data_IF_956444419453
#
_entry.id   IF_956444419453
#
_cell.length_a   1.000
_cell.length_b   1.000
_cell.length_c   1.000
_cell.angle_alpha   90.00
_cell.angle_beta   90.00
_cell.angle_gamma   90.00
#
_symmetry.space_group_name_H-M   'P 1'
#
loop_
_entity.id
_entity.type
_entity.pdbx_description
1 polymer ?
#
# COMPACT_ATOMS: atom_id res chain seq x y z
N UNK A 1 -28.83 11.17 -15.98
CA UNK A 1 -29.04 9.91 -14.85
C UNK A 1 -27.39 10.65 -14.45
N UNK A 2 -27.36 10.66 -13.20
CA UNK A 2 -25.92 11.54 -12.65
C UNK A 2 -24.94 10.20 -11.71
N UNK A 3 -24.01 9.58 -12.47
CA UNK A 3 -22.88 8.68 -11.89
C UNK A 3 -22.28 8.81 -11.20
N UNK A 4 -23.01 8.44 -10.12
CA UNK A 4 -22.65 8.76 -8.72
C UNK A 4 -21.25 7.67 -8.79
N UNK A 5 -20.32 8.54 -9.16
CA UNK A 5 -18.82 7.37 -9.17
C UNK A 5 -18.56 6.89 -7.67
N UNK A 6 -18.21 5.81 -7.79
CA UNK A 6 -18.65 5.00 -6.24
C UNK A 6 -17.01 5.54 -5.22
N UNK A 7 -17.78 6.27 -4.24
CA UNK A 7 -16.63 6.97 -3.38
C UNK A 7 -16.11 5.51 -2.45
N UNK A 8 -16.61 4.05 -2.76
CA UNK A 8 -15.81 2.71 -2.40
C UNK A 8 -15.05 2.22 -3.26
N UNK A 9 -13.75 2.16 -2.75
CA UNK A 9 -12.24 1.35 -3.68
C UNK A 9 -11.92 0.83 -2.73
N UNK A 10 -12.52 -0.83 -3.35
CA UNK A 10 -11.90 -1.84 -2.54
C UNK A 10 -10.27 -1.83 -2.58
N UNK A 11 -9.60 -1.78 -3.70
CA UNK A 11 -8.03 -1.42 -3.17
C UNK A 11 -7.87 -0.33 -1.74
N UNK A 12 -8.22 0.28 -2.23
CA UNK A 12 -7.87 1.33 -1.30
C UNK A 12 -8.58 1.18 0.40
N UNK A 13 -9.38 0.40 0.11
CA UNK A 13 -9.70 -0.39 1.99
C UNK A 13 -9.37 -1.21 2.04
N UNK A 14 -8.28 -2.34 1.14
CA UNK A 14 -7.70 -3.45 1.49
C UNK A 14 -6.39 -2.94 1.64
N UNK A 15 -6.19 -1.83 1.35
CA UNK A 15 -4.01 -1.52 1.88
C UNK A 15 -4.66 -0.33 2.62
N UNK A 16 -5.58 0.06 3.50
CA UNK A 16 -5.46 1.08 4.15
C UNK A 16 -4.85 2.23 3.61
N UNK A 17 -5.40 2.53 2.46
CA UNK A 17 -5.04 3.89 1.68
C UNK A 17 -6.12 5.32 2.43
N UNK A 18 -7.28 5.17 3.04
CA UNK A 18 -7.86 5.96 3.37
C UNK A 18 -7.67 6.98 4.26
N UNK A 19 -7.35 8.42 3.81
CA UNK A 19 -7.64 9.58 4.79
C UNK A 19 -8.58 9.72 5.38
N UNK A 20 -9.68 8.82 5.69
CA UNK A 20 -11.29 9.32 6.08
C UNK A 20 -12.10 10.60 4.61
N UNK A 21 -12.90 10.97 5.98
CA UNK A 21 -13.70 11.72 5.06
C UNK A 21 -13.56 12.84 4.24
N UNK A 22 -12.38 13.48 4.92
CA UNK A 22 -11.53 14.59 4.82
C UNK A 22 -10.16 14.09 3.41
N UNK A 23 -10.35 13.06 2.62
CA UNK A 23 -9.41 12.78 1.37
C UNK A 23 -9.51 13.94 0.40
N UNK A 24 -8.62 14.78 0.52
CA UNK A 24 -8.10 16.19 -0.52
C UNK A 24 -8.79 15.81 -2.10
N UNK A 25 -9.36 16.17 -3.11
CA UNK A 25 -9.52 16.18 -4.06
C UNK A 25 -8.92 15.32 -5.03
N UNK A 26 -7.36 16.36 -5.08
CA UNK A 26 -6.60 15.89 -5.53
C UNK A 26 -6.29 14.38 -5.37
N UNK A 27 -6.06 14.29 -4.06
CA UNK A 27 -5.13 12.82 -3.96
C UNK A 27 -6.39 11.25 -4.58
N UNK A 28 -7.89 11.99 -3.99
CA UNK A 28 -8.79 11.08 -4.92
C UNK A 28 -8.51 10.72 -6.26
N UNK A 29 -8.97 11.88 -6.94
CA UNK A 29 -8.28 11.84 -8.49
C UNK A 29 -7.05 11.16 -8.87
N UNK A 30 -6.40 11.05 -8.18
CA UNK A 30 -4.64 10.52 -8.61
C UNK A 30 -4.97 9.01 -7.92
N UNK A 31 -5.67 8.49 -7.22
CA UNK A 31 -6.06 7.79 -6.50
C UNK A 31 -6.90 6.82 -7.76
N UNK A 32 -8.05 7.18 -7.87
CA UNK A 32 -9.27 6.48 -9.27
C UNK A 32 -8.67 6.45 -10.68
N UNK A 33 -7.40 7.07 -11.31
CA UNK A 33 -6.70 7.47 -11.93
C UNK A 33 -5.62 5.49 -12.08
N UNK A 34 -5.06 5.97 -10.77
CA UNK A 34 -4.11 4.86 -10.50
C UNK A 34 -4.97 3.43 -10.81
N UNK A 35 -5.89 3.21 -10.20
CA UNK A 35 -7.13 2.24 -9.78
C UNK A 35 -7.47 1.94 -11.34
N UNK A 36 -8.27 2.74 -12.40
CA UNK A 36 -8.16 3.02 -13.27
C UNK A 36 -7.17 1.95 -14.29
N UNK A 37 -6.07 2.63 -14.11
CA UNK A 37 -5.37 1.94 -14.88
C UNK A 37 -4.66 0.16 -14.17
N UNK A 38 -4.81 0.29 -13.04
CA UNK A 38 -4.60 -1.07 -12.82
C UNK A 38 -6.05 -2.21 -13.32
N UNK A 39 -6.96 -1.60 -13.16
CA UNK A 39 -8.01 -2.22 -13.57
C UNK A 39 -8.14 -2.76 -14.85
N UNK A 40 -7.26 -1.73 -16.29
CA UNK A 40 -7.76 -2.30 -17.43
C UNK A 40 -6.02 -2.77 -18.05
N UNK A 41 -5.49 -3.05 -16.88
CA UNK A 41 -4.53 -4.29 -17.29
C UNK A 41 -2.75 -3.32 -17.91
N UNK A 42 -2.43 -1.91 -17.13
CA UNK A 42 -1.81 -0.97 -17.10
C UNK A 42 -1.75 -0.37 -18.98
N UNK A 43 -2.60 0.21 -19.02
CA UNK A 43 -2.38 0.50 -20.82
C UNK A 43 -0.91 1.81 -21.32
N UNK A 44 0.05 1.22 -21.22
CA UNK A 44 1.45 1.83 -21.44
C UNK A 44 1.06 2.75 -22.37
N UNK A 45 1.92 3.73 -22.61
CA UNK A 45 1.72 5.07 -23.54
C UNK A 45 0.62 5.15 -24.19
N UNK A 46 -1.18 4.83 -23.34
CA UNK A 46 -2.10 5.63 -23.55
C UNK A 46 -2.37 6.80 -23.17
N UNK A 47 -3.18 7.81 -23.87
CA UNK A 47 -3.49 9.11 -23.32
C UNK A 47 -4.68 8.88 -23.05
N UNK A 48 -5.03 9.50 -21.34
CA UNK A 48 -6.36 9.24 -20.49
C UNK A 48 -7.10 10.66 -21.20
N UNK A 49 -6.81 11.53 -21.77
CA UNK A 49 -7.23 12.87 -22.08
C UNK A 49 -6.63 13.77 -21.54
N UNK A 50 -7.35 15.15 -22.19
CA UNK A 50 -6.40 16.56 -21.69
C UNK A 50 -7.33 17.14 -20.54
N UNK A 51 -6.67 18.24 -19.42
CA UNK A 51 -7.21 18.49 -18.38
C UNK A 51 -8.65 18.86 -18.30
N UNK A 52 -9.34 19.25 -19.63
CA UNK A 52 -10.44 20.12 -19.66
C UNK A 52 -11.69 18.52 -19.76
N UNK A 53 -10.70 17.57 -20.70
CA UNK A 53 -11.65 15.77 -20.49
C UNK A 53 -11.63 15.02 -18.96
N UNK A 54 -10.55 15.35 -18.40
CA UNK A 54 -10.54 14.84 -17.35
C UNK A 54 -11.30 15.56 -16.16
N UNK A 55 -11.32 16.64 -15.83
CA UNK A 55 -11.75 17.23 -15.38
C UNK A 55 -13.44 17.30 -15.32
N UNK A 56 -13.97 17.01 -16.90
CA UNK A 56 -15.71 16.46 -17.11
C UNK A 56 -15.46 15.09 -16.70
N UNK A 57 -14.84 14.35 -16.94
CA UNK A 57 -14.93 12.39 -16.44
C UNK A 57 -14.96 12.69 -15.01
N UNK A 58 -14.06 13.37 -14.22
CA UNK A 58 -14.34 13.21 -12.62
C UNK A 58 -15.08 14.32 -12.19
N UNK A 59 -15.85 15.02 -12.60
CA UNK A 59 -16.71 16.14 -12.02
C UNK A 59 -16.02 17.21 -11.12
N UNK A 60 -14.67 17.33 -11.29
CA UNK A 60 -13.73 18.28 -10.86
C UNK A 60 -13.25 19.92 -11.47
N UNK A 61 -12.90 20.81 -10.57
CA UNK A 61 -12.45 21.74 -11.55
C UNK A 61 -10.87 21.27 -12.23
N UNK A 62 -10.85 22.18 -13.27
CA UNK A 62 -9.75 21.94 -13.53
C UNK A 62 -8.06 21.70 -12.81
N UNK A 63 -8.33 22.70 -11.47
CA UNK A 63 -6.97 23.26 -10.94
C UNK A 63 -6.90 21.76 -9.98
N UNK A 64 -7.92 21.07 -9.77
CA UNK A 64 -7.56 19.56 -9.05
C UNK A 64 -7.04 18.68 -9.51
N UNK A 65 -7.78 18.76 -10.93
CA UNK A 65 -6.62 17.89 -11.86
C UNK A 65 -5.24 18.20 -12.18
N UNK A 66 -5.04 18.94 -12.23
CA UNK A 66 -3.60 19.35 -12.71
C UNK A 66 -3.34 19.41 -11.30
N UNK A 67 -3.64 19.20 -10.15
CA UNK A 67 -3.18 18.41 -8.75
C UNK A 67 -2.73 17.10 -8.95
N UNK A 68 -3.86 16.78 -9.16
CA UNK A 68 -4.04 14.62 -9.48
C UNK A 68 -2.74 14.50 -10.27
N UNK A 69 -2.72 15.45 -11.25
CA UNK A 69 -1.44 15.39 -12.36
C UNK A 69 0.00 15.39 -11.90
N UNK A 70 0.05 16.11 -11.05
CA UNK A 70 1.66 16.66 -10.46
C UNK A 70 1.85 15.10 -9.12
N UNK A 71 0.60 14.57 -8.70
CA UNK A 71 0.95 13.50 -7.79
C UNK A 71 1.09 12.81 -8.58
N UNK A 72 0.58 12.06 -9.77
CA UNK A 72 0.89 11.05 -10.69
C UNK A 72 2.13 11.17 -11.25
N UNK A 73 2.56 12.26 -11.77
CA UNK A 73 3.92 12.58 -11.96
C UNK A 73 4.90 12.74 -11.13
N UNK A 74 5.00 13.00 -9.76
CA UNK A 74 5.79 12.29 -8.95
C UNK A 74 5.96 10.90 -8.28
N UNK A 75 4.89 10.35 -8.34
CA UNK A 75 4.55 9.09 -8.09
C UNK A 75 5.03 8.01 -9.39
N UNK A 76 5.29 8.88 -10.91
CA UNK A 76 5.72 8.41 -11.74
C UNK A 76 5.10 7.61 -12.60
N UNK A 77 3.32 7.93 -12.66
CA UNK A 77 2.88 6.58 -12.97
C UNK A 77 2.06 7.49 -14.25
N UNK A 78 1.91 8.57 -14.34
CA UNK A 78 1.56 9.22 -15.99
C UNK A 78 2.23 10.66 -15.57
N UNK A 79 2.40 11.18 -16.68
CA UNK A 79 2.40 12.84 -17.34
C UNK A 79 2.15 13.42 -18.25
N UNK A 80 1.85 14.58 -18.03
CA UNK A 80 1.20 15.41 -18.74
C UNK A 80 2.20 16.02 -19.96
N UNK A 81 1.79 14.91 -21.23
CA UNK A 81 2.47 16.10 -22.20
C UNK A 81 1.48 16.86 -22.93
N UNK A 82 2.22 17.80 -23.21
CA UNK A 82 1.31 19.54 -23.59
C UNK A 82 1.70 19.34 -25.44
N UNK A 83 0.65 19.59 -26.33
CA UNK A 83 0.52 19.61 -27.12
C UNK A 83 -0.83 19.74 -28.18
N UNK A 84 -1.06 20.12 -29.61
CA UNK A 84 -2.15 20.05 -30.01
C UNK A 84 -3.09 18.95 -29.81
N UNK A 85 -4.54 19.30 -29.70
CA UNK A 85 -5.47 17.86 -29.43
C UNK A 85 -5.31 16.91 -30.19
N UNK A 86 -4.96 15.55 -29.42
CA UNK A 86 -4.51 14.56 -30.32
C UNK A 86 -3.89 13.31 -29.73
N UNK A 87 -3.94 12.00 -30.28
CA UNK A 87 -3.44 10.82 -29.67
C UNK A 87 -2.25 11.29 -29.06
N UNK A 88 -1.26 12.41 -29.43
CA UNK A 88 -0.22 11.99 -28.52
C UNK A 88 0.03 13.35 -27.60
N UNK A 89 -0.61 13.79 -27.18
CA UNK A 89 -1.14 14.67 -26.46
C UNK A 89 -2.57 15.01 -24.78
N UNK A 90 -2.12 14.92 -24.19
CA UNK A 90 -2.91 14.84 -22.58
C UNK A 90 -1.93 14.40 -21.51
N UNK A 91 -2.67 13.95 -20.53
CA UNK A 91 -2.13 12.87 -19.05
C UNK A 91 -1.95 11.37 -20.46
N UNK A 92 -0.65 11.15 -20.35
CA UNK A 92 -0.14 10.06 -20.75
C UNK A 92 0.70 8.89 -19.79
N UNK A 93 -0.24 7.79 -19.59
CA UNK A 93 0.42 7.02 -18.80
C UNK A 93 1.62 6.27 -19.09
N UNK A 94 2.23 5.96 -17.88
CA UNK A 94 3.98 5.49 -17.82
C UNK A 94 4.21 4.36 -17.80
N UNK A 95 5.36 3.76 -17.89
CA UNK A 95 5.74 3.04 -17.54
C UNK A 95 6.49 2.85 -15.50
N UNK A 96 5.98 2.26 -14.80
CA UNK A 96 6.20 2.36 -13.27
C UNK A 96 8.04 2.00 -13.56
N UNK A 97 8.81 2.71 -12.93
CA UNK A 97 10.24 2.25 -12.48
C UNK A 97 10.67 1.99 -11.61
N UNK A 98 11.18 0.58 -11.33
CA UNK A 98 11.13 -0.28 -10.39
C UNK A 98 12.04 -0.03 -9.27
N UNK A 99 13.14 0.56 -9.66
CA UNK A 99 14.25 1.22 -8.66
C UNK A 99 13.30 2.31 -7.85
N UNK A 100 12.56 3.24 -9.03
CA UNK A 100 12.03 4.16 -7.99
C UNK A 100 11.26 3.64 -7.11
N UNK A 101 10.39 2.56 -7.17
CA UNK A 101 9.15 1.58 -6.23
C UNK A 101 9.96 1.43 -4.71
N UNK A 102 11.39 0.36 -5.34
CA UNK A 102 12.09 -0.24 -4.43
C UNK A 102 12.61 0.95 -3.08
N UNK A 103 12.93 1.97 -3.75
CA UNK A 103 13.35 3.15 -3.06
C UNK A 103 12.13 4.01 -2.06
N UNK A 104 11.18 3.87 -2.73
CA UNK A 104 9.83 4.67 -1.98
C UNK A 104 9.59 3.23 -0.76
N UNK A 105 9.44 2.07 -1.10
CA UNK A 105 9.60 0.95 0.00
C UNK A 105 10.64 0.90 1.21
N UNK A 106 12.02 0.84 0.40
CA UNK A 106 12.83 1.40 1.55
C UNK A 106 13.05 2.32 2.11
N UNK A 107 12.59 3.57 1.94
CA UNK A 107 12.22 4.49 3.09
C UNK A 107 11.34 4.78 3.85
N UNK A 108 10.10 4.13 3.32
CA UNK A 108 8.86 3.41 4.46
C UNK A 108 9.57 2.79 5.07
N UNK A 109 10.29 1.70 5.55
CA UNK A 109 10.99 0.58 6.43
C UNK A 109 12.20 1.20 6.94
N UNK A 110 12.55 2.00 6.62
CA UNK A 110 13.87 2.96 7.17
C UNK A 110 12.82 4.06 8.09
N UNK A 111 12.54 4.25 7.41
CA UNK A 111 11.40 5.48 8.49
C UNK A 111 10.69 4.57 9.81
N UNK A 112 10.47 3.74 9.92
CA UNK A 112 10.48 2.58 11.10
C UNK A 112 11.21 2.39 11.61
N UNK A 113 12.34 2.08 11.03
CA UNK A 113 13.54 1.78 12.41
C UNK A 113 13.84 0.27 12.05
N UNK A 114 13.31 -0.22 11.22
CA UNK A 114 13.75 -1.82 10.54
C UNK A 114 15.13 -2.56 11.09
N UNK A 115 15.09 -3.46 12.15
CA UNK A 115 16.53 -4.06 12.28
C UNK A 115 16.98 -5.00 11.81
N UNK A 116 18.38 -5.46 12.24
CA UNK A 116 18.80 -6.20 11.57
C UNK A 116 18.15 -7.64 11.52
N UNK A 117 17.66 -8.07 13.60
CA UNK A 117 16.79 -9.38 12.85
C UNK A 117 15.42 -9.22 12.48
N UNK A 118 14.58 -8.20 12.28
CA UNK A 118 13.57 -7.99 11.15
C UNK A 118 13.50 -8.09 9.81
N UNK A 119 14.96 -7.68 9.58
CA UNK A 119 16.02 -8.24 8.20
C UNK A 119 15.57 -9.57 7.56
N UNK A 120 16.52 -10.37 9.11
CA UNK A 120 16.51 -11.13 8.70
C UNK A 120 15.21 -12.50 8.79
N UNK A 121 14.48 -12.27 9.15
CA UNK A 121 12.97 -12.88 9.81
C UNK A 121 12.18 -12.50 7.75
N UNK A 122 12.60 -11.29 7.63
CA UNK A 122 11.71 -11.15 6.66
C UNK A 122 12.45 -12.03 5.04
N UNK A 123 13.62 -11.92 5.35
CA UNK A 123 14.27 -12.79 4.04
C UNK A 123 14.51 -14.11 4.34
N UNK A 124 14.30 -14.65 5.24
CA UNK A 124 13.95 -16.67 5.89
C UNK A 124 12.10 -16.18 5.13
N UNK A 125 11.25 -15.47 5.77
CA UNK A 125 10.01 -15.49 5.25
C UNK A 125 9.89 -15.42 3.72
N UNK A 126 10.25 -14.34 2.81
CA UNK A 126 10.35 -14.77 1.30
C UNK A 126 11.31 -15.57 0.94
N UNK A 127 12.26 -16.60 1.42
CA UNK A 127 12.62 -17.79 0.90
C UNK A 127 11.96 -18.95 1.38
N UNK A 128 11.16 -18.62 1.93
CA UNK A 128 10.05 -19.76 2.14
C UNK A 128 8.85 -19.99 1.29
N UNK A 129 8.70 -18.65 1.13
CA UNK A 129 7.49 -18.27 -0.18
C UNK A 129 8.24 -18.80 -1.41
N UNK A 130 9.40 -18.35 -1.31
CA UNK A 130 10.18 -19.18 -2.78
C UNK A 130 9.90 -20.53 -2.88
N UNK A 131 10.58 -21.20 -1.94
CA UNK A 131 10.29 -22.73 -1.82
C UNK A 131 9.18 -23.48 -1.95
N UNK A 132 8.17 -22.52 -1.82
CA UNK A 132 6.62 -22.77 -1.85
C UNK A 132 5.70 -22.92 -3.04
N UNK A 133 6.38 -21.64 -4.00
CA UNK A 133 5.93 -21.50 -5.08
C UNK A 133 6.50 -22.69 -5.98
N UNK A 134 7.53 -22.81 -5.64
CA UNK A 134 8.46 -23.91 -6.59
C UNK A 134 7.23 -25.54 -6.67
N UNK A 135 7.31 -25.34 -5.38
CA UNK A 135 6.33 -26.83 -5.46
C UNK A 135 5.17 -26.37 -5.76
N UNK A 136 4.47 -25.35 -5.76
CA UNK A 136 3.22 -25.35 -6.85
C UNK A 136 3.31 -25.16 -8.15
N UNK A 137 4.49 -24.63 -8.74
CA UNK A 137 4.41 -24.66 -9.99
C UNK A 137 4.87 -25.83 -10.68
N UNK A 138 5.47 -27.24 -10.43
CA UNK A 138 5.42 -28.29 -10.97
C UNK A 138 4.37 -28.75 -11.24
N UNK A 139 2.86 -28.48 -10.46
CA UNK A 139 1.30 -28.83 -10.72
C UNK A 139 0.96 -28.32 -11.58
N UNK A 140 0.82 -27.09 -11.60
CA UNK A 140 0.36 -25.66 -13.06
C UNK A 140 1.18 -25.47 -13.92
N UNK A 141 1.07 -26.15 -15.29
CA UNK A 141 1.94 -25.92 -16.33
C UNK A 141 1.88 -24.44 -17.23
N UNK A 142 2.49 -24.30 -17.43
CA UNK A 142 2.63 -23.07 -18.69
C UNK A 142 2.12 -21.60 -18.62
N UNK A 143 2.70 -20.87 -16.87
CA UNK A 143 1.99 -19.68 -17.29
C UNK A 143 3.21 -18.55 -16.56
N UNK A 144 3.82 -19.51 -15.80
CA UNK A 144 4.39 -18.96 -14.04
C UNK A 144 5.36 -18.74 -13.82
N UNK A 145 6.58 -18.90 -14.20
CA UNK A 145 8.07 -19.20 -13.69
C UNK A 145 8.64 -18.20 -13.61
N UNK A 146 8.37 -17.07 -14.75
CA UNK A 146 8.96 -15.95 -15.85
C UNK A 146 8.68 -14.53 -14.93
N UNK A 147 7.07 -14.90 -14.46
CA UNK A 147 6.47 -13.60 -14.00
C UNK A 147 6.25 -13.13 -12.23
N UNK A 148 6.63 -14.81 -11.75
CA UNK A 148 6.63 -15.41 -10.47
C UNK A 148 8.69 -14.50 -9.77
N UNK A 149 9.75 -14.59 -11.01
CA UNK A 149 10.76 -13.83 -10.47
C UNK A 149 10.24 -12.33 -10.41
N UNK A 150 9.62 -12.05 -11.38
CA UNK A 150 9.91 -10.27 -11.12
C UNK A 150 9.18 -10.07 -10.23
N UNK A 151 8.04 -10.65 -9.81
CA UNK A 151 7.22 -10.13 -8.79
C UNK A 151 8.23 -10.25 -7.49
N UNK A 152 8.84 -11.30 -6.94
CA UNK A 152 9.71 -11.70 -5.87
C UNK A 152 11.47 -10.40 -6.19
N UNK A 153 11.72 -10.45 -7.51
CA UNK A 153 12.65 -9.48 -7.14
C UNK A 153 12.64 -8.14 -7.00
N UNK A 154 11.72 -7.37 -6.98
CA UNK A 154 11.36 -6.32 -6.02
C UNK A 154 11.71 -6.17 -4.50
N UNK A 155 11.12 -7.15 -4.04
CA UNK A 155 11.43 -7.81 -2.63
C UNK A 155 13.06 -7.98 -2.33
N UNK A 156 13.11 -8.80 -3.23
CA UNK A 156 14.80 -9.23 -3.07
C UNK A 156 15.87 -7.70 -3.41
N UNK A 157 15.30 -6.94 -3.97
CA UNK A 157 16.42 -5.59 -4.80
C UNK A 157 15.84 -4.60 -3.08
N UNK A 158 14.58 -4.73 -2.22
CA UNK A 158 14.60 -4.14 -1.20
C UNK A 158 15.34 -4.57 -0.30
N UNK A 159 15.15 -6.09 0.20
CA UNK A 159 15.83 -6.71 1.19
C UNK A 159 17.56 -6.57 1.03
N UNK A 160 17.89 -6.80 0.07
CA UNK A 160 19.41 -5.94 -0.53
C UNK A 160 19.55 -4.87 -0.14
N UNK A 161 19.43 -4.01 -0.86
CA UNK A 161 19.56 -2.58 -0.45
C UNK A 161 19.41 -2.40 1.07
N UNK A 162 18.72 -2.85 1.71
CA UNK A 162 18.54 -2.62 3.20
C UNK A 162 19.69 -3.51 4.13
N UNK A 163 20.04 -4.29 3.71
CA UNK A 163 21.33 -4.97 4.21
C UNK A 163 22.36 -4.30 3.54
N UNK A 164 22.85 -3.69 2.47
CA UNK A 164 23.72 -3.26 2.21
C UNK A 164 23.91 -1.90 2.80
N UNK A 165 22.96 -1.24 3.31
CA UNK A 165 22.87 0.09 4.11
C UNK A 165 23.31 -0.04 5.42
N UNK A 166 22.53 -0.99 6.18
CA UNK A 166 23.10 -1.69 7.52
C UNK A 166 24.90 -2.44 7.69
N UNK A 167 25.14 -2.69 6.82
CA UNK A 167 26.23 -3.41 6.58
C UNK A 167 27.40 -2.08 6.83
N UNK A 168 26.81 -1.02 5.85
CA UNK A 168 27.90 -0.05 5.63
C UNK A 168 27.87 1.04 6.65
N UNK A 169 26.82 1.67 7.65
CA UNK A 169 26.85 2.27 8.21
C UNK A 169 26.41 2.70 10.14
N UNK A 170 26.11 1.13 10.24
CA UNK A 170 26.04 0.85 12.07
C UNK A 170 24.50 1.09 12.54
N UNK A 171 23.86 2.34 11.80
CA UNK A 171 22.69 2.91 12.25
C UNK A 171 22.16 3.56 11.28
N UNK A 172 21.04 3.14 10.92
CA UNK A 172 20.42 3.61 10.10
C UNK A 172 19.93 4.99 10.53
N UNK A 173 20.23 5.93 9.94
CA UNK A 173 19.76 7.42 10.04
C UNK A 173 18.08 7.28 10.27
N UNK A 174 17.93 7.18 11.69
CA UNK A 174 16.25 7.40 11.18
C UNK A 174 15.63 9.28 10.85
N UNK A 175 15.79 9.46 9.89
CA UNK A 175 16.02 11.06 9.25
C UNK A 175 14.67 10.65 8.72
N UNK A 176 13.75 11.42 8.31
CA UNK A 176 12.44 11.48 7.44
C UNK A 176 12.69 11.70 5.63
N UNK A 177 13.51 11.90 5.65
CA UNK A 177 14.52 12.24 4.50
C UNK A 177 14.73 10.81 3.71
N UNK A 178 14.86 9.73 4.35
CA UNK A 178 14.85 8.41 3.81
C UNK A 178 13.50 8.27 3.35
N UNK A 179 12.38 8.82 3.67
CA UNK A 179 10.87 8.09 2.95
C UNK A 179 11.09 7.99 1.37
N UNK A 180 11.80 9.43 1.04
CA UNK A 180 11.87 9.88 -0.72
C UNK A 180 13.13 9.62 -1.16
N UNK A 181 13.08 8.97 -1.84
CA UNK A 181 14.84 8.82 -2.76
C UNK A 181 15.62 10.10 -2.78
N UNK A 182 16.58 10.60 -2.50
CA UNK A 182 17.12 11.71 -2.37
C UNK A 182 17.17 12.38 -3.56
N UNK A 183 17.49 11.53 -4.91
CA UNK A 183 17.33 11.72 -6.09
C UNK A 183 16.33 12.29 -7.37
N UNK A 184 15.14 11.52 -6.56
CA UNK A 184 13.75 12.08 -6.95
C UNK A 184 13.35 13.51 -6.47
N UNK A 185 13.91 13.36 -5.36
CA UNK A 185 13.40 14.80 -4.19
C UNK A 185 14.27 16.47 -4.94
N UNK A 186 15.67 15.70 -5.56
CA UNK A 186 16.15 16.40 -6.14
C UNK A 186 15.94 17.52 -7.68
N UNK A 187 15.39 16.60 -8.21
CA UNK A 187 14.66 16.64 -9.51
C UNK A 187 13.57 18.12 -9.88
N UNK A 188 13.03 18.41 -8.60
CA UNK A 188 12.50 19.60 -8.55
C UNK A 188 12.13 20.74 -7.38
N UNK A 189 12.42 21.90 -7.43
CA UNK A 189 12.22 22.93 -6.58
C UNK A 189 11.28 22.43 -5.72
N UNK A 190 10.22 21.70 -5.65
CA UNK A 190 9.24 21.37 -5.11
C UNK A 190 9.80 20.06 -4.04
N UNK A 191 10.58 19.18 -4.88
CA UNK A 191 10.93 18.06 -4.29
C UNK A 191 12.31 18.44 -2.92
N UNK A 192 13.15 19.48 -3.45
CA UNK A 192 14.36 19.85 -2.89
C UNK A 192 13.57 20.54 -1.73
N UNK A 193 12.64 21.43 -1.74
CA UNK A 193 11.89 21.88 -0.57
C UNK A 193 10.79 20.49 0.50
N UNK A 194 10.39 19.43 -0.42
CA UNK A 194 10.28 18.41 0.85
C UNK A 194 11.67 18.53 1.80
N UNK A 195 12.88 17.74 0.66
CA UNK A 195 13.75 17.34 1.31
C UNK A 195 13.92 18.41 2.60
N UNK A 196 14.19 19.53 2.66
CA UNK A 196 14.71 20.34 3.45
C UNK A 196 13.54 20.21 4.61
N UNK A 197 11.96 20.11 4.46
CA UNK A 197 10.66 20.22 5.41
C UNK A 197 11.21 19.05 6.18
N UNK A 198 11.66 17.52 5.32
CA UNK A 198 11.82 16.18 5.74
C UNK A 198 13.10 16.42 7.15
N UNK A 199 13.95 16.84 7.15
CA UNK A 199 15.32 17.28 8.26
C UNK A 199 15.22 17.87 8.82
N UNK A 200 13.59 18.98 9.03
CA UNK A 200 13.65 19.40 10.20
C UNK A 200 13.72 19.19 11.62
N UNK A 201 13.02 17.72 11.52
CA UNK A 201 12.46 17.01 12.44
C UNK A 201 13.03 15.31 12.77
N UNK A 202 13.18 15.09 13.72
CA UNK A 202 13.43 13.55 14.08
C UNK A 202 12.51 13.03 13.44
N UNK A 203 12.46 11.67 13.66
CA UNK A 203 11.83 10.29 13.30
C UNK A 203 10.22 10.28 14.14
N UNK A 204 10.83 10.54 15.08
CA UNK A 204 10.18 10.58 16.63
C UNK A 204 9.28 11.47 16.81
N UNK A 205 9.26 12.99 16.36
CA UNK A 205 9.13 13.60 16.18
C UNK A 205 8.01 14.10 15.57
N UNK A 206 8.19 13.53 14.22
CA UNK A 206 7.42 13.23 12.66
C UNK A 206 6.21 12.76 13.25
N UNK A 207 6.72 10.99 14.11
CA UNK A 207 5.32 10.05 14.48
C UNK A 207 4.47 10.79 15.28
N UNK A 208 5.03 11.63 16.34
CA UNK A 208 3.93 12.45 17.10
C UNK A 208 3.14 13.87 16.74
N UNK A 209 2.86 13.67 15.71
CA UNK A 209 2.51 14.68 14.74
C UNK A 209 2.93 16.12 14.75
N UNK A 210 4.28 16.37 14.88
CA UNK A 210 4.62 17.44 15.04
C UNK A 210 4.55 18.82 13.88
N UNK A 211 3.82 19.99 14.68
CA UNK A 211 3.45 21.25 13.53
C UNK A 211 4.37 22.29 13.25
N UNK A 212 4.59 22.03 11.64
CA UNK A 212 6.08 22.19 11.49
C UNK A 212 5.68 23.74 10.87
N UNK A 213 4.60 24.50 10.85
CA UNK A 213 4.32 25.79 10.66
C UNK A 213 3.15 26.28 9.91
N UNK A 214 2.92 27.98 9.61
CA UNK A 214 1.79 28.03 8.55
C UNK A 214 2.49 28.12 7.65
N UNK A 215 1.69 28.13 6.19
CA UNK A 215 2.36 28.10 5.15
C UNK A 215 3.07 29.54 5.01
N UNK A 216 2.55 30.57 5.53
CA UNK A 216 3.54 31.99 5.27
C UNK A 216 4.54 32.00 6.09
N UNK A 217 4.40 31.21 7.52
CA UNK A 217 5.56 31.19 7.24
C UNK A 217 6.84 30.05 7.27
N UNK A 218 6.33 29.25 6.55
CA UNK A 218 7.28 28.33 5.72
C UNK A 218 7.63 28.78 4.73
N UNK A 219 6.91 29.21 4.04
CA UNK A 219 7.30 30.12 2.65
C UNK A 219 8.50 31.29 2.73
N UNK A 220 8.49 32.20 4.06
CA UNK A 220 9.10 32.71 4.55
C UNK A 220 10.68 32.17 5.30
N UNK A 221 10.48 31.16 5.91
CA UNK A 221 11.46 30.21 6.19
C UNK A 221 12.42 29.61 4.93
N UNK A 222 12.02 28.98 4.18
CA UNK A 222 12.44 28.45 3.04
C UNK A 222 13.10 29.44 2.00
N UNK A 223 12.21 30.67 2.07
CA UNK A 223 12.88 31.63 1.03
C UNK A 223 11.92 31.16 -0.78
N UNK A 224 10.98 30.87 -0.56
CA UNK A 224 10.45 29.62 -1.76
C UNK A 224 8.84 30.37 -1.78
N UNK A 225 8.51 30.67 -2.90
CA UNK A 225 6.90 30.98 -3.42
C UNK A 225 5.91 30.11 -2.84
N UNK A 226 4.58 30.59 -2.87
CA UNK A 226 3.68 29.77 -2.01
C UNK A 226 3.20 28.08 -3.27
N UNK A 227 3.80 28.74 -4.63
CA UNK A 227 3.16 28.16 -5.48
C UNK A 227 4.07 26.95 -5.11
N UNK A 228 5.49 26.68 -5.61
CA UNK A 228 6.58 25.35 -5.18
C UNK A 228 6.65 24.75 -3.73
N UNK A 229 5.37 25.89 -2.32
CA UNK A 229 5.76 25.27 -0.92
C UNK A 229 4.57 24.45 -0.70
N UNK A 230 3.32 24.85 -1.69
CA UNK A 230 2.21 23.91 -1.89
C UNK A 230 2.46 23.30 -2.64
N UNK A 231 3.43 22.47 -3.78
CA UNK A 231 3.55 21.76 -4.41
C UNK A 231 4.48 20.36 -3.44
N UNK A 232 5.62 21.00 -2.33
CA UNK A 232 6.19 20.40 -1.91
C UNK A 232 5.04 19.84 -0.69
N UNK A 233 4.43 20.65 0.11
CA UNK A 233 3.26 19.98 0.83
C UNK A 233 2.48 18.89 0.27
N UNK A 234 2.04 19.07 -1.13
CA UNK A 234 0.89 17.89 -1.82
C UNK A 234 2.31 16.76 -1.84
N UNK A 235 3.32 16.78 -2.27
CA UNK A 235 4.09 15.71 -2.03
C UNK A 235 4.28 14.74 -0.79
N UNK A 236 4.59 15.51 0.37
CA UNK A 236 4.56 15.02 1.43
C UNK A 236 3.03 14.53 2.02
N UNK A 237 2.12 14.97 1.29
CA UNK A 237 0.71 14.57 1.90
C UNK A 237 0.42 13.79 0.89
N UNK A 238 0.65 13.53 -0.15
CA UNK A 238 0.66 11.91 -0.88
C UNK A 238 0.80 10.62 -0.53
N UNK A 239 2.22 11.29 0.56
CA UNK A 239 2.89 9.74 1.23
C UNK A 239 2.55 9.85 2.16
N UNK A 240 1.42 10.38 3.03
CA UNK A 240 0.96 10.54 4.04
C UNK A 240 1.82 10.76 5.31
N UNK A 241 2.74 11.14 5.03
CA UNK A 241 3.91 12.37 5.70
C UNK A 241 3.61 13.34 6.65
N UNK A 242 2.61 14.16 5.51
CA UNK A 242 2.00 15.27 6.22
C UNK A 242 0.51 15.64 6.11
N UNK A 243 -0.33 16.81 7.33
CA UNK A 243 -1.30 17.08 6.75
C UNK A 243 -1.42 18.42 6.63
N UNK A 244 -2.31 19.17 6.07
CA UNK A 244 -2.39 20.64 6.41
C UNK A 244 -4.07 20.66 6.71
N UNK A 245 -3.92 21.62 8.07
CA UNK A 245 -5.17 22.27 8.96
C UNK A 245 -5.28 23.57 8.19
N UNK A 246 -6.78 23.66 7.88
CA UNK A 246 -7.19 25.27 7.64
C UNK A 246 -7.64 25.50 8.93
N UNK A 247 -7.27 26.70 8.93
CA UNK A 247 -8.00 27.67 10.29
C UNK A 247 -6.68 28.67 11.03
N UNK A 248 -6.93 29.82 11.64
CA UNK A 248 -6.14 30.55 12.50
C UNK A 248 -5.78 29.49 13.53
N UNK A 249 -4.46 29.85 13.52
CA UNK A 249 -3.55 28.86 14.07
C UNK A 249 -3.07 27.55 13.26
N UNK A 250 -3.32 27.22 12.64
CA UNK A 250 -3.18 25.73 11.61
C UNK A 250 -2.64 25.92 10.88
N UNK A 251 -1.70 24.71 10.77
CA UNK A 251 -0.77 25.00 9.77
C UNK A 251 -0.23 23.32 8.99
N UNK A 252 0.96 23.48 8.26
CA UNK A 252 1.42 21.91 8.13
C UNK A 252 1.63 21.20 9.23
N UNK A 253 1.10 20.01 9.70
CA UNK A 253 1.38 18.88 10.91
C UNK A 253 2.10 17.44 10.48
N UNK A 254 3.19 16.83 10.60
CA UNK A 254 3.62 16.12 10.36
C UNK A 254 2.77 14.63 10.56
N UNK A 255 2.75 13.71 9.92
CA UNK A 255 1.79 12.32 9.52
C UNK A 255 2.87 10.93 9.71
N UNK A 256 2.65 10.27 10.58
CA UNK A 256 3.05 9.01 10.29
C UNK A 256 2.63 8.35 9.13
N UNK A 257 4.10 8.20 8.21
CA UNK A 257 3.73 7.99 7.00
C UNK A 257 2.60 6.55 6.87
N UNK A 258 2.00 6.73 5.49
CA UNK A 258 0.94 5.10 5.68
C UNK A 258 1.27 4.46 4.88
N UNK A 259 1.07 2.92 5.14
CA UNK A 259 1.46 1.78 4.24
C UNK A 259 0.64 1.78 3.15
N UNK A 260 -0.82 1.79 3.33
CA UNK A 260 -0.99 2.33 2.00
C UNK A 260 -0.66 3.23 0.86
N UNK A 261 0.20 4.65 0.88
CA UNK A 261 0.14 5.17 -0.20
C UNK A 261 1.93 4.45 -0.90
N UNK A 262 2.40 3.59 -0.13
CA UNK A 262 3.48 2.53 -0.64
C UNK A 262 3.41 1.64 -1.39
N UNK A 263 2.25 1.02 -0.82
CA UNK A 263 1.18 -0.54 -1.43
C UNK A 263 0.85 -0.12 -2.54
N UNK A 264 0.41 1.40 -2.80
CA UNK A 264 -0.34 1.27 -3.97
C UNK A 264 0.55 1.33 -5.55
N UNK A 265 1.93 2.04 -4.98
CA UNK A 265 3.24 1.77 -6.34
C UNK A 265 3.50 0.64 -6.41
N UNK A 266 3.46 -0.10 -4.56
CA UNK A 266 3.65 -1.69 -5.23
C UNK A 266 2.53 -2.32 -6.77
N UNK A 267 1.26 -1.98 -6.14
CA UNK A 267 0.37 -2.66 -7.04
C UNK A 267 0.49 -1.89 -8.63
N UNK A 268 0.96 -0.59 -9.11
CA UNK A 268 0.96 0.21 -9.95
C UNK A 268 2.23 -0.33 -10.78
N UNK A 269 3.55 -0.86 -9.84
CA UNK A 269 4.42 -1.42 -10.61
C UNK A 269 4.01 -2.95 -11.07
N UNK A 270 3.25 -3.68 -10.31
CA UNK A 270 3.16 -5.20 -10.56
C UNK A 270 1.49 -5.00 -11.88
N UNK A 271 0.99 -4.14 -12.19
CA UNK A 271 0.52 -4.06 -13.07
C UNK A 271 1.06 -3.40 -14.59
N UNK A 272 1.98 -2.78 -14.00
CA UNK A 272 2.80 -2.03 -15.42
C UNK A 272 3.51 -3.23 -15.69
N UNK A 273 4.41 -4.01 -14.94
CA UNK A 273 5.47 -5.50 -15.21
C UNK A 273 4.04 -6.50 -15.83
N UNK A 274 2.56 -6.20 -16.31
CA UNK A 274 1.99 -7.27 -16.53
C UNK A 274 1.75 -8.65 -15.72
N UNK A 275 2.10 -8.24 -14.23
CA UNK A 275 2.36 -9.52 -13.48
C UNK A 275 0.64 -9.99 -13.09
N UNK A 276 0.21 -10.68 -13.90
CA UNK A 276 -0.99 -11.94 -13.25
C UNK A 276 -1.51 -11.53 -11.75
N UNK A 277 -2.65 -11.37 -11.84
CA UNK A 277 -3.17 -11.32 -10.39
C UNK A 277 -2.73 -12.62 -9.65
N UNK A 278 -3.25 -13.34 -10.11
CA UNK A 278 -3.23 -15.30 -9.43
C UNK A 278 -2.00 -15.56 -8.98
N UNK A 279 -0.90 -14.63 -9.42
CA UNK A 279 0.57 -15.09 -9.29
C UNK A 279 1.07 -14.31 -8.03
N UNK A 280 0.19 -13.31 -7.92
CA UNK A 280 0.14 -11.98 -6.58
C UNK A 280 -0.29 -12.56 -5.75
N UNK A 281 -1.61 -13.12 -5.84
CA UNK A 281 -2.47 -14.22 -4.50
C UNK A 281 -1.40 -15.31 -4.32
N UNK A 282 -1.10 -16.30 -5.12
CA UNK A 282 -0.43 -16.93 -4.83
C UNK A 282 0.73 -16.80 -3.60
N UNK A 283 1.48 -16.11 -4.36
CA UNK A 283 2.90 -15.26 -3.74
C UNK A 283 2.21 -14.49 -1.87
N UNK A 284 1.38 -14.17 -2.30
CA UNK A 284 0.19 -13.35 -0.77
C UNK A 284 0.02 -14.51 0.44
N UNK A 285 -0.55 -15.64 -0.21
CA UNK A 285 -0.98 -16.58 0.22
C UNK A 285 0.02 -17.17 1.22
N UNK A 286 1.34 -17.89 0.39
CA UNK A 286 2.33 -18.16 0.75
C UNK A 286 2.95 -17.00 2.37
N UNK A 287 3.06 -16.00 2.25
CA UNK A 287 3.92 -14.91 2.80
C UNK A 287 2.71 -15.17 4.08
N UNK A 288 1.27 -14.74 3.76
CA UNK A 288 0.14 -14.89 5.01
C UNK A 288 0.43 -16.16 5.45
N UNK A 289 0.36 -17.38 5.47
CA UNK A 289 1.56 -18.76 5.87
C UNK A 289 2.07 -18.15 7.47
N UNK A 290 3.43 -17.52 6.46
CA UNK A 290 4.49 -17.57 7.30
C UNK A 290 4.07 -16.08 8.49
N UNK A 291 3.66 -15.23 7.73
CA UNK A 291 2.89 -13.76 9.40
C UNK A 291 2.14 -14.50 10.31
N UNK A 292 1.11 -15.57 9.90
CA UNK A 292 0.06 -15.67 10.82
C UNK A 292 1.05 -17.27 12.03
N UNK A 293 2.32 -17.58 11.30
CA UNK A 293 3.32 -18.09 12.40
C UNK A 293 4.12 -17.43 13.00
N UNK A 294 4.45 -16.76 12.91
CA UNK A 294 5.69 -15.61 13.76
C UNK A 294 4.42 -15.13 14.71
N UNK A 295 3.47 -14.63 14.06
CA UNK A 295 1.84 -14.22 14.63
C UNK A 295 1.93 -15.16 16.03
N UNK A 296 1.82 -16.38 15.85
CA UNK A 296 1.44 -17.10 16.84
C UNK A 296 2.94 -17.66 17.86
N UNK A 297 3.93 -17.95 17.35
CA UNK A 297 5.12 -17.59 18.27
C UNK A 297 4.96 -16.78 19.61
N UNK A 298 4.14 -15.24 18.96
CA UNK A 298 4.81 -14.16 19.68
C UNK A 298 3.18 -14.15 20.49
N UNK A 299 2.45 -14.60 20.23
CA UNK A 299 1.22 -14.30 20.53
C UNK A 299 1.03 -14.51 22.22
N UNK A 300 0.15 -12.98 22.99
CA UNK A 300 -0.18 -13.22 24.12
C UNK A 300 -1.53 -13.25 24.51
N UNK A 301 -1.71 -13.57 25.67
CA UNK A 301 -3.12 -13.66 25.64
C UNK A 301 -3.93 -12.98 25.63
N UNK A 302 -3.13 -11.18 25.71
CA UNK A 302 -3.90 -10.02 24.68
C UNK A 302 -4.00 -10.36 23.81
N UNK A 303 -3.36 -10.75 22.66
CA UNK A 303 -3.33 -10.82 21.35
C UNK A 303 -4.61 -12.20 20.78
N UNK A 304 -4.76 -13.08 22.30
CA UNK A 304 -5.55 -14.00 21.95
C UNK A 304 -6.91 -13.52 22.19
N UNK A 305 -7.09 -13.10 22.97
CA UNK A 305 -8.19 -12.18 23.40
C UNK A 305 -8.89 -11.11 22.49
N UNK A 306 -8.06 -10.05 21.66
CA UNK A 306 -7.96 -8.99 20.45
C UNK A 306 -8.74 -9.98 19.87
N UNK A 307 -8.41 -11.13 19.00
CA UNK A 307 -8.87 -12.01 17.77
C UNK A 307 -10.11 -12.36 18.23
N UNK A 308 -10.14 -12.84 20.25
CA UNK A 308 -11.48 -13.80 19.91
C UNK A 308 -12.99 -12.32 20.29
N UNK A 309 -12.42 -11.46 20.33
CA UNK A 309 -13.14 -10.55 20.51
C UNK A 309 -13.95 -9.39 18.74
N UNK A 310 -12.98 -9.09 18.39
CA UNK A 310 -13.09 -9.17 16.82
C UNK A 310 -13.89 -10.20 15.90
N UNK A 311 -13.31 -11.80 16.28
CA UNK A 311 -14.55 -12.62 15.82
C UNK A 311 -15.59 -12.43 16.06
N UNK A 312 -16.14 -12.62 17.55
CA UNK A 312 -16.95 -12.04 18.20
C UNK A 312 -17.75 -11.08 17.93
N UNK A 313 -17.27 -9.55 17.08
CA UNK A 313 -17.86 -8.81 16.56
C UNK A 313 -18.35 -8.94 15.37
N UNK A 314 -17.74 -10.04 14.21
CA UNK A 314 -18.42 -10.52 13.20
C UNK A 314 -19.00 -10.87 13.07
N UNK A 315 -19.15 -12.30 13.69
CA UNK A 315 -20.05 -13.19 14.16
C UNK A 315 -21.35 -12.58 14.19
N UNK A 316 -21.61 -10.98 15.31
CA UNK A 316 -22.66 -10.58 15.77
C UNK A 316 -23.17 -9.45 14.25
N UNK A 317 -22.40 -8.89 13.54
CA UNK A 317 -22.87 -8.32 12.32
C UNK A 317 -23.17 -9.30 11.11
N UNK A 318 -23.00 -10.44 11.29
CA UNK A 318 -22.99 -11.76 10.00
C UNK A 318 -24.32 -11.76 10.19
N UNK A 319 -24.70 -12.36 11.81
CA UNK A 319 -25.85 -12.95 12.40
C UNK A 319 -27.32 -11.52 12.39
N UNK A 320 -26.79 -10.62 12.49
CA UNK A 320 -27.74 -9.34 11.75
C UNK A 320 -27.95 -9.15 10.53
N UNK A 321 -27.42 -9.54 9.67
CA UNK A 321 -27.53 -9.72 8.18
C UNK A 321 -27.14 -8.22 7.65
N UNK A 322 -26.15 -7.96 8.12
CA UNK A 322 -25.01 -6.69 8.07
C UNK A 322 -24.63 -7.11 6.83
N UNK A 323 -24.54 -6.16 5.88
CA UNK A 323 -23.44 -6.68 5.02
C UNK A 323 -22.03 -5.68 5.36
N UNK A 324 -21.68 -7.08 6.39
CA UNK A 324 -20.56 -6.76 7.21
C UNK A 324 -18.97 -7.04 5.71
N UNK A 325 -18.86 -5.46 5.56
CA UNK A 325 -17.55 -5.09 4.38
C UNK A 325 -16.66 -5.97 4.83
N UNK A 326 -15.73 -5.39 4.39
CA UNK A 326 -13.99 -6.28 4.38
C UNK A 326 -13.17 -5.36 5.98
N UNK A 327 -13.88 -4.28 6.24
CA UNK A 327 -13.51 -3.52 7.71
C UNK A 327 -13.82 -4.34 8.60
N UNK A 328 -14.53 -5.48 9.05
CA UNK A 328 -14.81 -6.37 10.05
C UNK A 328 -14.02 -7.72 9.67
N UNK A 329 -12.86 -8.45 8.85
CA UNK A 329 -12.90 -9.37 8.37
C UNK A 329 -10.72 -8.70 8.72
N UNK A 330 -10.53 -7.42 8.33
CA UNK A 330 -9.45 -6.02 8.49
C UNK A 330 -9.28 -6.06 9.96
N UNK A 331 -10.41 -5.73 10.60
CA UNK A 331 -9.62 -5.77 12.22
C UNK A 331 -9.51 -7.32 12.84
N UNK A 332 -10.08 -8.65 12.51
CA UNK A 332 -9.55 -9.67 13.04
C UNK A 332 -7.99 -10.03 12.00
N UNK A 333 -7.45 -9.89 11.31
CA UNK A 333 -6.59 -9.85 10.71
C UNK A 333 -5.52 -8.88 11.28
N UNK A 334 -5.98 -8.15 11.72
CA UNK A 334 -4.88 -6.64 12.30
C UNK A 334 -4.46 -6.93 14.03
N UNK A 335 -5.83 -7.61 14.51
CA UNK A 335 -5.05 -8.38 15.56
C UNK A 335 -4.41 -9.21 15.64
N UNK A 336 -4.75 -10.02 14.42
CA UNK A 336 -3.78 -11.35 14.63
C UNK A 336 -2.58 -10.72 14.12
N UNK A 337 -2.13 -9.95 13.39
CA UNK A 337 -0.76 -9.82 12.79
C UNK A 337 0.14 -8.89 14.25
N UNK A 338 -0.71 -8.36 14.73
CA UNK A 338 -0.11 -7.25 15.56
C UNK A 338 1.33 -7.69 16.30
N UNK A 339 1.15 -8.55 16.48
CA UNK A 339 2.48 -9.81 17.29
C UNK A 339 3.47 -10.09 16.58
N UNK A 340 3.09 -9.50 15.46
CA UNK A 340 4.44 -9.80 14.25
C UNK A 340 5.76 -8.95 14.64
N UNK A 341 5.05 -7.72 14.74
CA UNK A 341 6.28 -6.56 14.93
C UNK A 341 7.28 -6.62 13.96
N UNK A 342 6.68 -6.56 12.68
CA UNK A 342 7.97 -6.49 11.67
C UNK A 342 7.67 -5.92 10.51
N UNK A 343 7.65 -4.41 10.29
CA UNK A 343 7.32 -3.32 9.48
C UNK A 343 7.85 -3.38 7.94
N UNK A 344 8.85 -4.39 7.80
CA UNK A 344 8.87 -4.85 6.60
C UNK A 344 7.96 -5.78 6.10
N UNK A 345 7.57 -7.03 6.93
CA UNK A 345 6.80 -8.03 6.63
C UNK A 345 5.66 -7.40 6.32
N UNK A 346 5.46 -6.55 7.23
CA UNK A 346 3.49 -5.80 7.14
C UNK A 346 3.30 -4.93 5.72
N UNK A 347 4.26 -4.04 5.56
CA UNK A 347 4.25 -3.78 3.91
C UNK A 347 4.24 -4.60 3.05
N UNK A 348 5.10 -5.33 2.87
CA UNK A 348 5.28 -6.66 1.75
C UNK A 348 4.12 -7.21 1.80
N UNK A 349 3.03 -7.78 2.53
CA UNK A 349 1.93 -8.28 2.95
C UNK A 349 1.10 -6.86 2.09
N UNK A 350 0.84 -5.89 2.85
CA UNK A 350 -0.04 -5.05 2.39
C UNK A 350 -0.09 -4.95 0.98
N UNK A 351 1.42 -4.56 0.14
CA UNK A 351 1.43 -4.46 -0.79
C UNK A 351 1.36 -5.58 -1.96
N UNK A 352 1.19 -6.87 -1.45
CA UNK A 352 0.96 -8.23 -2.27
C UNK A 352 -0.49 -8.18 -2.14
N UNK A 353 -1.51 -7.54 -0.78
CA UNK A 353 -3.00 -7.59 -0.82
C UNK A 353 -3.74 -6.70 -1.79
N UNK A 354 -3.27 -5.61 -2.18
CA UNK A 354 -3.87 -4.86 -2.74
C UNK A 354 -4.76 -5.05 -4.10
N UNK A 355 -3.28 -5.93 -4.98
CA UNK A 355 -3.26 -6.15 -6.34
C UNK A 355 -4.32 -7.21 -6.83
N UNK A 356 -4.57 -8.04 -6.14
CA UNK A 356 -5.79 -8.82 -6.86
C UNK A 356 -7.49 -8.48 -6.75
N UNK A 357 -7.58 -7.62 -6.08
CA UNK A 357 -9.06 -6.75 -5.54
C UNK A 357 -9.49 -6.16 -7.02
N UNK A 358 -7.86 -5.24 -7.19
CA UNK A 358 -8.13 -4.23 -8.47
C UNK A 358 -8.46 -4.86 -9.60
N UNK A 359 -7.90 -6.09 -9.51
CA UNK A 359 -8.42 -6.45 -11.04
C UNK A 359 -9.70 -7.73 -11.07
N UNK A 360 -10.35 -7.70 -9.91
CA UNK A 360 -11.20 -8.99 -9.56
C UNK A 360 -12.17 -8.18 -9.47
N UNK A 361 -13.56 -8.16 -10.44
CA UNK A 361 -14.71 -7.48 -10.42
C UNK A 361 -15.50 -7.61 -8.93
N UNK A 362 -16.07 -6.75 -8.27
CA UNK A 362 -16.67 -6.62 -7.13
C UNK A 362 -18.14 -7.34 -7.31
N UNK A 363 -18.03 -8.67 -7.23
CA UNK A 363 -18.99 -9.21 -6.76
C UNK A 363 -19.78 -9.63 -5.10
N UNK A 364 -20.56 -8.62 -5.25
CA UNK A 364 -21.24 -8.96 -3.91
C UNK A 364 -21.48 -10.22 -2.91
N UNK A 365 -21.78 -11.11 -4.23
CA UNK A 365 -22.54 -12.17 -4.12
C UNK A 365 -21.37 -13.31 -3.13
N UNK A 366 -19.91 -13.18 -4.05
CA UNK A 366 -18.62 -13.57 -3.59
C UNK A 366 -18.05 -13.28 -2.06
N UNK A 367 -18.52 -11.86 -1.65
CA UNK A 367 -17.80 -11.24 -0.01
C UNK A 367 -18.57 -11.72 0.66
N UNK A 368 -19.80 -12.12 0.58
CA UNK A 368 -21.17 -12.78 1.58
C UNK A 368 -20.22 -14.23 1.96
N UNK A 369 -20.36 -14.52 1.05
CA UNK A 369 -19.79 -16.67 1.18
C UNK A 369 -18.72 -16.35 1.86
N UNK A 370 -17.32 -15.38 1.05
CA UNK A 370 -16.14 -15.62 2.21
C UNK A 370 -16.05 -15.16 3.47
N UNK A 371 -17.38 -14.22 3.89
CA UNK A 371 -17.37 -13.67 4.93
C UNK A 371 -17.90 -14.90 6.29
N UNK A 372 -19.04 -15.66 5.67
CA UNK A 372 -20.05 -16.62 6.44
C UNK A 372 -18.28 -17.46 6.69
N UNK A 373 -17.63 -18.14 5.86
CA UNK A 373 -16.20 -19.07 5.53
C UNK A 373 -15.54 -18.61 6.29
N UNK A 374 -15.05 -17.42 6.50
CA UNK A 374 -14.09 -16.53 7.47
C UNK A 374 -13.99 -17.36 9.32
N UNK A 375 -14.94 -17.25 9.68
CA UNK A 375 -15.62 -17.29 10.99
C UNK A 375 -15.07 -19.24 11.41
N UNK A 376 -15.37 -20.35 10.60
CA UNK A 376 -15.30 -21.46 11.05
C UNK A 376 -13.70 -21.70 10.23
N UNK A 377 -12.84 -21.16 9.25
CA UNK A 377 -11.79 -20.97 9.31
C UNK A 377 -10.39 -20.81 9.89
N UNK A 378 -11.20 -19.32 10.61
CA UNK A 378 -9.82 -18.89 11.82
C UNK A 378 -10.08 -18.94 13.02
N UNK A 379 -11.02 -19.67 13.22
CA UNK A 379 -10.80 -20.93 14.99
C UNK A 379 -9.98 -21.88 14.96
N UNK A 380 -9.43 -22.76 14.08
CA UNK A 380 -8.40 -23.42 14.34
C UNK A 380 -7.21 -22.86 14.50
N UNK A 381 -6.94 -21.48 13.99
CA UNK A 381 -5.38 -20.49 13.99
C UNK A 381 -5.80 -19.96 15.02
N UNK A 382 -6.59 -19.30 15.89
CA UNK A 382 -6.94 -18.47 17.42
C UNK A 382 -6.87 -20.12 18.13
N UNK A 383 -6.79 -21.35 17.88
CA UNK A 383 -6.19 -22.27 18.75
C UNK A 383 -4.70 -22.87 18.58
N UNK A 384 -4.38 -22.41 17.55
CA UNK A 384 -2.80 -22.48 17.29
C UNK A 384 -2.29 -21.18 18.20
N UNK A 385 -2.65 -19.73 18.08
CA UNK A 385 -2.28 -18.97 18.80
C UNK A 385 -2.26 -18.93 20.28
N UNK A 386 -3.42 -19.52 20.91
CA UNK A 386 -3.59 -19.68 22.34
C UNK A 386 -2.67 -20.74 22.88
N UNK A 387 -2.08 -21.43 21.73
CA UNK A 387 -1.08 -22.64 22.75
C UNK A 387 0.39 -21.90 21.79
N UNK A 388 0.38 -20.94 21.57
CA UNK A 388 2.24 -20.48 20.96
C UNK A 388 2.60 -21.48 19.87
N UNK A 389 1.23 -22.25 19.06
CA UNK A 389 2.13 -23.28 18.08
C UNK A 389 2.03 -22.69 16.91
N UNK A 390 2.92 -22.36 16.29
CA UNK A 390 3.70 -21.85 15.13
C UNK A 390 3.42 -22.95 13.72
N UNK A 391 3.59 -24.56 14.13
CA UNK A 391 3.46 -25.32 12.85
C UNK A 391 1.36 -25.58 12.82
N UNK A 392 1.26 -25.44 13.81
CA UNK A 392 -0.35 -25.73 13.81
C UNK A 392 -1.00 -24.39 13.43
N UNK A 393 -0.64 -23.37 13.36
CA UNK A 393 -0.81 -22.02 12.78
C UNK A 393 -0.63 -21.97 11.39
N UNK A 394 0.38 -22.56 10.78
CA UNK A 394 0.47 -22.60 9.43
C UNK A 394 -0.24 -23.58 8.70
N UNK A 395 -0.18 -24.59 9.34
CA UNK A 395 -1.20 -25.56 8.92
C UNK A 395 -2.83 -24.91 8.77
N UNK A 396 -3.23 -24.43 9.87
CA UNK A 396 -4.39 -24.07 9.59
C UNK A 396 -5.00 -23.11 8.74
N UNK A 397 -3.67 -21.75 8.46
CA UNK A 397 -3.46 -20.85 7.39
C UNK A 397 -3.46 -21.52 6.35
N UNK A 398 -2.84 -22.43 5.75
CA UNK A 398 -2.84 -22.73 4.83
C UNK A 398 -4.34 -23.94 4.46
N UNK A 399 -4.80 -24.52 5.14
CA UNK A 399 -5.79 -24.59 5.21
C UNK A 399 -7.22 -24.20 4.43
N UNK A 400 -7.03 -22.64 5.37
CA UNK A 400 -7.86 -21.68 5.20
C UNK A 400 -7.57 -21.02 3.55
N UNK A 401 -6.10 -20.58 3.50
CA UNK A 401 -6.38 -19.62 2.08
C UNK A 401 -6.39 -20.48 0.94
N UNK A 402 -6.51 -21.59 1.42
CA UNK A 402 -6.52 -23.29 0.07
C UNK A 402 -8.15 -23.03 -0.52
N UNK A 403 -8.80 -23.51 1.13
CA UNK A 403 -10.53 -23.31 0.80
C UNK A 403 -10.60 -21.88 0.13
N UNK A 404 -10.43 -20.59 0.87
CA UNK A 404 -10.84 -20.08 0.08
C UNK A 404 -10.51 -19.60 -1.06
N UNK A 405 -9.81 -20.08 -1.82
CA UNK A 405 -9.04 -19.85 -3.25
C UNK A 405 -9.56 -21.15 -4.29
N UNK A 406 -10.33 -22.00 -3.28
CA UNK A 406 -11.13 -23.37 -4.37
C UNK A 406 -12.25 -22.61 -4.10
N UNK A 407 -12.71 -21.96 -3.20
CA UNK A 407 -14.41 -21.21 -3.51
C UNK A 407 -13.94 -20.83 -4.48
N UNK A 408 -13.55 -19.75 -4.52
CA UNK A 408 -13.23 -18.71 -5.52
C UNK A 408 -13.52 -18.74 -6.68
N UNK A 409 -11.99 -19.98 -7.05
CA UNK A 409 -12.48 -21.04 -8.15
C UNK A 409 -13.34 -21.44 -8.89
N UNK A 410 -14.67 -21.61 -7.65
CA UNK A 410 -15.77 -22.67 -8.35
C UNK A 410 -16.89 -21.85 -8.85
N UNK A 411 -16.48 -20.10 -8.56
CA UNK A 411 -17.75 -19.01 -8.75
C UNK A 411 -16.98 -18.27 -9.84
N UNK A 412 -15.97 -18.08 -10.40
CA UNK A 412 -15.66 -17.71 -11.94
C UNK A 412 -15.34 -18.85 -12.81
#
# INVERSE_FOLDING_TARGET
>A
MSSAVHDASLLADVIDEWGGADEKGACRIARLVEEDLIARGWPQDASLGSEVELAERYGVGRAVVREAVRILEVRGTARMVRGPSGPNSGLRVREVDHTRTAKFLMGFVLFFGTTEPQLVEAEEAIQRVRNGLSDDVRNDADLIVGQVSVALDLFDDVLGAIRQMMSGNGAIPGNPTVLFAPEVLNRSRAGQITERILRECTAEQWVQGHRLGSEEDLCFRYGVDRGAFRQAVRILESAGAAETYCGRGRGLVSRTPRAGAVARLVACLLASSGIHPDIVMRIFRLLSVEMVALAAERATPTTCQQIATALSSLRRALDQGANTGLASIFAVEEAALEAVDNPLLDILTQSLRGYPPARIPERISVLSIMNQLYLPLTRPVLAAFRKNDPQAARSAQRARVETFSNVIRSLL
#
